data_IF_026119176303
#
_entry.id   IF_026119176303
#
_cell.length_a   1.000
_cell.length_b   1.000
_cell.length_c   1.000
_cell.angle_alpha   90.00
_cell.angle_beta   90.00
_cell.angle_gamma   90.00
#
_symmetry.space_group_name_H-M   'P 1'
#
loop_
_entity.id
_entity.type
_entity.pdbx_description
1 polymer ?
#
# COMPACT_ATOMS: atom_id res chain seq x y z
N UNK A 1 -8.79 4.57 25.84
CA UNK A 1 -7.12 4.58 24.88
C UNK A 1 -8.25 5.46 23.80
N UNK A 2 -7.74 6.75 23.81
CA UNK A 2 -8.17 7.67 22.51
C UNK A 2 -7.94 7.12 21.42
N UNK A 3 -8.94 7.37 20.87
CA UNK A 3 -9.11 6.70 19.42
C UNK A 3 -8.45 8.13 18.37
N UNK A 4 -7.25 7.86 18.13
CA UNK A 4 -6.59 8.47 17.39
C UNK A 4 -7.17 8.51 15.95
N UNK A 5 -8.04 9.40 15.96
CA UNK A 5 -8.93 9.84 14.27
C UNK A 5 -8.40 9.68 12.94
N UNK A 6 -8.14 8.27 12.60
CA UNK A 6 -7.54 7.65 11.63
C UNK A 6 -7.95 8.75 10.39
N UNK A 7 -7.01 9.23 9.85
CA UNK A 7 -7.07 10.59 8.82
C UNK A 7 -7.73 9.50 7.77
N UNK A 8 -8.60 10.35 6.86
CA UNK A 8 -8.97 9.87 6.10
C UNK A 8 -8.05 9.17 4.09
N UNK A 9 -8.41 8.59 3.66
CA UNK A 9 -7.66 8.08 2.25
C UNK A 9 -7.55 9.43 1.78
N UNK A 10 -8.48 10.68 1.67
CA UNK A 10 -8.57 11.75 1.04
C UNK A 10 -7.20 12.59 1.91
N UNK A 11 -7.20 12.35 3.05
CA UNK A 11 -6.24 13.97 3.75
C UNK A 11 -4.98 12.64 3.83
N UNK A 12 -4.67 11.67 3.92
CA UNK A 12 -3.25 10.94 3.60
C UNK A 12 -2.71 11.44 1.95
N UNK A 13 -3.71 11.56 0.86
CA UNK A 13 -2.49 11.95 -0.50
C UNK A 13 -2.97 13.25 -0.65
N UNK A 14 -4.01 14.15 -0.11
CA UNK A 14 -3.45 15.58 0.05
C UNK A 14 -2.02 16.02 -0.13
N UNK A 15 -1.51 15.42 0.98
CA UNK A 15 -0.39 16.05 1.14
C UNK A 15 0.73 16.25 0.66
N UNK A 16 0.91 14.67 -0.06
CA UNK A 16 1.46 14.20 -1.30
C UNK A 16 1.61 14.96 -2.83
N UNK A 17 0.12 15.33 -2.79
CA UNK A 17 -0.17 15.98 -4.17
C UNK A 17 0.24 17.15 -4.10
N UNK A 18 -0.25 18.19 -2.76
CA UNK A 18 0.47 19.52 -2.82
C UNK A 18 1.64 20.01 -2.84
N UNK A 19 2.87 18.76 -2.41
CA UNK A 19 4.50 19.06 -2.47
C UNK A 19 4.44 18.27 -4.29
N UNK A 20 3.90 17.96 -4.67
CA UNK A 20 4.03 17.87 -6.37
C UNK A 20 3.65 18.91 -6.92
N UNK A 21 2.97 19.70 -6.59
CA UNK A 21 2.60 21.04 -6.94
C UNK A 21 3.52 22.42 -6.79
N UNK A 22 4.03 22.16 -5.17
CA UNK A 22 4.69 22.95 -5.09
C UNK A 22 6.29 22.90 -6.15
N UNK A 23 6.09 21.84 -6.30
CA UNK A 23 7.74 20.76 -6.71
C UNK A 23 7.69 21.00 -8.21
N UNK A 24 6.94 21.23 -8.64
CA UNK A 24 6.13 21.76 -10.05
C UNK A 24 6.92 23.32 -10.30
N UNK A 25 6.32 24.10 -9.30
CA UNK A 25 6.17 25.71 -9.41
C UNK A 25 7.76 25.58 -8.81
N UNK A 26 8.11 25.49 -7.97
CA UNK A 26 9.55 25.71 -7.52
C UNK A 26 11.26 25.22 -8.71
N UNK A 27 10.28 24.63 -9.54
CA UNK A 27 11.73 24.06 -10.65
C UNK A 27 11.39 25.26 -11.70
N UNK A 28 10.34 25.37 -12.26
CA UNK A 28 9.87 26.85 -13.16
C UNK A 28 10.70 27.78 -12.92
N UNK A 29 10.97 28.17 -11.96
CA UNK A 29 12.18 29.25 -11.32
C UNK A 29 13.21 29.06 -10.85
N UNK A 30 13.67 27.84 -11.41
CA UNK A 30 15.07 27.35 -11.07
C UNK A 30 16.30 28.23 -11.98
N UNK A 31 17.49 28.66 -11.45
CA UNK A 31 18.35 29.90 -12.27
C UNK A 31 19.45 28.68 -12.72
N UNK A 32 20.38 27.39 -11.89
CA UNK A 32 20.67 26.97 -12.01
C UNK A 32 20.07 25.24 -12.53
N UNK A 33 20.78 24.22 -13.09
CA UNK A 33 20.38 23.11 -13.41
C UNK A 33 18.91 22.64 -13.63
N UNK A 34 18.83 23.74 -14.79
CA UNK A 34 17.42 23.80 -15.11
C UNK A 34 16.94 22.49 -16.28
N UNK A 35 17.37 21.80 -16.99
CA UNK A 35 17.36 20.67 -17.41
C UNK A 35 16.68 19.35 -16.15
N UNK A 36 17.51 19.41 -15.37
CA UNK A 36 17.55 18.28 -13.98
C UNK A 36 16.31 18.72 -13.68
N UNK A 37 15.76 19.94 -13.16
CA UNK A 37 14.64 20.63 -12.72
C UNK A 37 13.52 20.41 -13.57
N UNK A 38 13.38 20.67 -14.61
CA UNK A 38 12.31 20.28 -15.26
C UNK A 38 11.62 18.96 -15.63
N UNK A 39 13.17 17.96 -15.43
CA UNK A 39 12.97 16.48 -15.34
C UNK A 39 11.86 16.33 -14.23
N UNK A 40 12.35 16.65 -12.85
CA UNK A 40 12.16 16.57 -12.21
C UNK A 40 10.39 16.77 -11.90
N UNK A 41 10.16 17.90 -12.16
CA UNK A 41 9.05 18.76 -12.60
C UNK A 41 7.71 17.59 -13.11
N UNK A 42 8.33 17.04 -14.56
CA UNK A 42 7.70 16.22 -15.30
C UNK A 42 7.22 14.92 -14.51
N UNK A 43 8.19 14.09 -13.92
CA UNK A 43 8.14 13.31 -12.88
C UNK A 43 7.14 13.51 -11.95
N UNK A 44 6.96 14.43 -10.73
CA UNK A 44 6.48 15.19 -10.24
C UNK A 44 4.79 15.56 -10.69
N UNK A 45 4.80 15.88 -12.05
CA UNK A 45 3.33 15.93 -12.56
C UNK A 45 2.86 14.61 -12.76
N UNK A 46 3.48 13.49 -13.21
CA UNK A 46 2.70 12.15 -13.53
C UNK A 46 2.28 11.34 -12.07
N UNK A 47 3.37 11.80 -11.09
CA UNK A 47 2.87 11.12 -9.76
C UNK A 47 1.72 11.98 -8.90
N UNK A 48 1.90 13.06 -9.43
CA UNK A 48 0.47 13.88 -9.06
C UNK A 48 -1.03 13.45 -9.90
N UNK A 49 -0.83 13.63 -10.86
CA UNK A 49 -1.86 12.65 -11.63
C UNK A 49 -2.22 11.33 -10.93
N UNK A 50 -1.18 10.42 -11.18
CA UNK A 50 -1.44 8.72 -10.71
C UNK A 50 -2.19 9.37 -9.17
N UNK A 51 -1.62 10.06 -8.21
CA UNK A 51 -2.09 10.47 -6.84
C UNK A 51 -3.83 10.62 -7.03
N UNK A 52 -4.09 11.52 -7.86
CA UNK A 52 -5.56 12.47 -7.79
C UNK A 52 -6.26 10.76 -8.53
N UNK A 53 -5.52 10.25 -9.19
CA UNK A 53 -6.42 8.54 -9.59
C UNK A 53 -6.77 7.99 -8.14
N UNK A 54 -5.69 7.74 -7.53
CA UNK A 54 -5.90 7.17 -6.41
C UNK A 54 -6.99 7.67 -5.23
N UNK A 55 -7.26 8.92 -5.35
CA UNK A 55 -8.13 10.19 -4.72
C UNK A 55 -9.27 9.07 -5.01
N UNK A 56 -9.41 9.09 -6.64
CA UNK A 56 -10.58 9.38 -7.49
C UNK A 56 -11.58 7.68 -7.13
N UNK A 57 -10.81 6.85 -7.02
CA UNK A 57 -10.83 5.26 -6.69
C UNK A 57 -11.04 5.23 -5.20
N UNK A 58 -10.66 5.89 -4.34
CA UNK A 58 -11.05 6.11 -3.01
C UNK A 58 -12.49 6.47 -2.63
N UNK A 59 -13.30 7.07 -3.37
CA UNK A 59 -14.18 7.95 -2.87
C UNK A 59 -15.61 6.86 -3.89
N UNK A 60 -15.09 6.44 -5.07
CA UNK A 60 -16.22 5.52 -5.58
C UNK A 60 -16.27 4.39 -5.36
N UNK A 61 -16.00 4.40 -4.28
CA UNK A 61 -15.87 3.01 -3.40
C UNK A 61 -17.29 2.88 -2.44
N UNK A 62 -18.41 1.97 -2.80
CA UNK A 62 -19.39 1.92 -2.04
C UNK A 62 -19.16 0.70 -0.79
N UNK A 63 -19.99 0.38 0.37
CA UNK A 63 -19.19 0.53 1.95
C UNK A 63 -18.65 -0.38 2.23
N UNK A 64 -17.71 -1.39 1.42
CA UNK A 64 -16.68 -2.04 1.53
C UNK A 64 -15.33 -1.23 1.87
N UNK A 65 -15.14 -0.57 3.12
CA UNK A 65 -14.06 0.27 3.65
C UNK A 65 -12.70 -0.32 2.89
N UNK A 66 -12.23 0.56 1.83
CA UNK A 66 -10.78 0.06 0.68
C UNK A 66 -9.64 -0.37 1.91
N UNK A 67 -9.08 -0.80 1.26
CA UNK A 67 -7.93 -1.92 1.86
C UNK A 67 -7.17 -0.73 2.07
N UNK A 68 -7.06 -0.09 2.75
CA UNK A 68 -6.03 1.29 2.44
C UNK A 68 -4.58 1.06 3.20
N UNK A 69 -4.13 0.01 3.99
CA UNK A 69 -2.89 0.10 4.28
C UNK A 69 -1.83 0.06 3.63
N UNK A 70 -1.60 -0.39 1.96
CA UNK A 70 -0.49 -0.14 0.75
C UNK A 70 -0.74 1.05 0.72
N UNK A 71 -1.66 2.07 0.31
CA UNK A 71 -1.79 3.34 0.29
C UNK A 71 -0.88 4.00 1.13
N UNK A 72 -1.25 3.52 2.57
CA UNK A 72 -1.14 4.66 3.71
C UNK A 72 0.43 4.51 3.40
N UNK A 73 0.87 3.42 3.15
CA UNK A 73 2.83 3.24 3.24
C UNK A 73 3.14 3.88 1.76
N UNK A 74 2.70 3.78 1.12
CA UNK A 74 3.12 4.07 -0.37
C UNK A 74 3.05 5.84 -0.40
N UNK A 75 1.79 6.07 0.37
CA UNK A 75 2.26 7.74 0.49
C UNK A 75 2.99 8.33 0.84
N UNK A 76 3.13 7.65 2.45
CA UNK A 76 4.42 7.97 3.08
C UNK A 76 5.61 8.20 2.44
N UNK A 77 5.80 7.10 1.94
CA UNK A 77 7.29 7.08 0.95
C UNK A 77 7.10 7.79 0.03
N UNK A 78 6.59 7.87 -1.00
CA UNK A 78 5.58 9.40 -1.84
C UNK A 78 6.04 10.61 -1.09
N UNK A 79 5.36 10.70 -0.29
CA UNK A 79 6.04 12.21 0.53
C UNK A 79 7.40 12.03 1.19
N UNK A 80 8.16 11.65 1.28
CA UNK A 80 9.82 11.50 1.66
C UNK A 80 10.26 11.75 0.59
N UNK A 81 9.74 11.36 -0.63
CA UNK A 81 10.70 11.16 -2.05
C UNK A 81 10.87 12.68 -2.12
N UNK A 82 9.03 13.17 -2.23
CA UNK A 82 9.13 14.23 -3.18
C UNK A 82 9.41 15.62 -2.04
N UNK A 83 9.76 15.53 -0.79
CA UNK A 83 10.25 16.62 0.09
C UNK A 83 11.53 16.25 -0.33
N UNK A 84 12.61 15.05 -0.54
CA UNK A 84 13.91 15.14 -1.04
C UNK A 84 13.60 16.11 -2.58
N UNK A 85 12.89 15.77 -3.20
CA UNK A 85 13.21 16.71 -4.62
C UNK A 85 13.05 17.86 -4.02
N UNK A 86 12.17 18.45 -3.57
CA UNK A 86 11.44 19.75 -3.55
C UNK A 86 12.57 20.36 -2.86
N UNK A 87 13.25 20.07 -1.69
CA UNK A 87 14.77 20.58 -1.29
C UNK A 87 15.57 20.45 -1.67
N UNK A 88 16.16 19.47 -2.98
CA UNK A 88 17.33 20.05 -3.74
C UNK A 88 16.78 21.17 -5.04
N UNK A 89 15.64 20.85 -5.24
CA UNK A 89 15.05 22.19 -6.46
C UNK A 89 15.58 23.36 -5.79
N UNK A 90 14.85 23.54 -4.61
CA UNK A 90 14.77 24.95 -3.91
C UNK A 90 16.71 25.42 -4.05
N UNK A 91 17.86 24.74 -4.08
CA UNK A 91 19.05 24.73 -3.95
C UNK A 91 19.48 25.62 -5.20
N UNK A 92 18.65 25.19 -6.57
CA UNK A 92 18.78 25.77 -7.64
C UNK A 92 18.12 27.22 -7.95
N UNK A 93 17.61 28.05 -6.62
CA UNK A 93 17.19 29.20 -6.86
C UNK A 93 18.01 30.04 -6.13
N UNK A 94 18.57 29.61 -5.45
CA UNK A 94 20.01 30.37 -4.42
C UNK A 94 21.37 30.35 -4.74
N UNK A 95 21.62 29.62 -5.82
CA UNK A 95 23.15 29.09 -6.77
C UNK A 95 23.76 30.28 -7.19
N UNK A 96 22.89 31.17 -7.70
CA UNK A 96 22.90 32.70 -8.37
C UNK A 96 23.83 33.15 -8.03
N UNK A 97 23.92 33.29 -6.82
CA UNK A 97 24.82 34.08 -5.81
C UNK A 97 26.52 33.83 -5.83
N UNK A 98 27.04 32.48 -6.03
CA UNK A 98 28.13 31.98 -5.66
C UNK A 98 28.84 31.72 -6.66
N UNK A 99 28.09 32.03 -7.57
CA UNK A 99 29.12 31.41 -8.99
C UNK A 99 30.04 32.47 -9.83
N UNK A 100 30.38 33.70 -8.82
CA UNK A 100 31.40 34.36 -9.61
C UNK A 100 33.38 34.57 -8.97
N UNK A 101 33.22 32.87 -8.47
CA UNK A 101 34.81 33.30 -8.25
C UNK A 101 35.62 31.76 -8.80
N UNK A 102 36.46 31.76 -9.59
CA UNK A 102 37.04 30.87 -10.36
C UNK A 102 37.69 30.18 -9.62
N UNK A 103 36.95 28.93 -8.94
CA UNK A 103 38.21 27.79 -8.46
C UNK A 103 37.30 26.35 -8.67
N UNK A 104 38.71 25.44 -9.04
CA UNK A 104 38.29 24.21 -9.04
C UNK A 104 37.50 23.31 -8.61
N UNK A 105 37.14 24.16 -7.42
CA UNK A 105 35.65 23.95 -6.67
C UNK A 105 34.76 23.46 -7.46
N UNK A 106 34.02 24.40 -8.27
CA UNK A 106 33.37 24.52 -9.24
C UNK A 106 32.57 23.30 -10.20
N UNK A 107 34.17 22.05 -10.43
CA UNK A 107 34.09 20.78 -11.07
C UNK A 107 32.91 19.97 -10.31
N UNK A 108 33.96 19.88 -8.94
CA UNK A 108 33.71 18.64 -7.67
C UNK A 108 32.15 18.99 -7.43
N UNK A 109 31.83 20.60 -7.36
CA UNK A 109 30.45 20.72 -7.27
C UNK A 109 29.13 20.59 -7.74
N UNK A 110 29.72 20.84 -9.29
CA UNK A 110 28.66 19.73 -10.56
C UNK A 110 27.96 18.46 -10.32
N UNK A 111 29.75 17.70 -10.19
CA UNK A 111 29.11 16.27 -10.02
C UNK A 111 29.00 15.83 -9.35
N UNK A 112 29.29 16.58 -7.51
CA UNK A 112 27.84 16.25 -6.84
C UNK A 112 26.56 16.55 -7.13
N UNK A 113 26.16 17.42 -7.42
CA UNK A 113 24.60 17.99 -7.55
C UNK A 113 24.31 17.32 -9.05
N UNK A 114 24.83 16.65 -9.96
CA UNK A 114 23.97 15.70 -10.57
C UNK A 114 24.26 14.24 -10.24
N UNK A 115 25.15 13.86 -9.32
CA UNK A 115 24.50 12.43 -8.88
C UNK A 115 22.99 12.72 -7.93
N UNK A 116 23.00 13.93 -6.90
CA UNK A 116 21.83 14.40 -6.36
C UNK A 116 20.77 14.26 -7.20
N UNK A 117 20.33 14.86 -7.83
CA UNK A 117 19.67 14.77 -9.41
C UNK A 117 19.22 13.28 -9.58
N UNK A 118 20.45 12.77 -10.05
CA UNK A 118 19.94 11.31 -10.63
C UNK A 118 19.73 10.14 -9.48
N UNK A 119 20.10 10.07 -8.14
CA UNK A 119 19.02 9.73 -7.37
C UNK A 119 18.13 10.23 -6.93
N UNK A 120 17.50 11.49 -6.65
CA UNK A 120 16.16 11.82 -6.63
C UNK A 120 14.87 11.24 -7.59
N UNK A 121 15.78 11.67 -9.01
CA UNK A 121 14.83 11.41 -10.00
C UNK A 121 14.31 9.68 -10.23
N UNK A 122 15.33 8.86 -10.05
CA UNK A 122 15.28 7.49 -9.39
C UNK A 122 14.20 7.22 -8.19
N UNK A 123 14.29 8.02 -7.39
CA UNK A 123 13.22 7.95 -6.04
C UNK A 123 11.77 8.50 -6.71
N UNK A 124 12.02 9.87 -7.53
CA UNK A 124 10.26 9.70 -7.87
C UNK A 124 9.94 8.67 -8.62
N UNK A 125 10.41 8.16 -9.89
CA UNK A 125 10.51 7.17 -10.78
C UNK A 125 10.18 5.33 -9.84
N UNK A 126 10.59 5.40 -8.59
CA UNK A 126 10.22 4.04 -7.88
C UNK A 126 8.61 4.52 -7.00
N UNK A 127 8.40 5.68 -6.64
CA UNK A 127 7.11 6.29 -6.13
C UNK A 127 6.11 6.49 -7.47
N UNK A 128 6.45 6.70 -8.75
CA UNK A 128 5.45 6.32 -9.78
C UNK A 128 5.48 4.80 -9.88
N UNK A 129 6.54 3.93 -10.22
CA UNK A 129 6.19 2.68 -9.39
C UNK A 129 5.01 2.46 -8.83
N UNK A 130 5.54 2.53 -7.50
CA UNK A 130 4.64 2.05 -6.46
C UNK A 130 3.19 2.58 -6.88
N UNK A 131 2.81 3.87 -6.76
CA UNK A 131 1.60 4.23 -7.18
C UNK A 131 0.99 3.49 -7.95
N UNK A 132 1.83 2.96 -9.41
CA UNK A 132 0.97 2.47 -10.37
C UNK A 132 0.72 1.22 -9.69
N UNK A 133 1.46 0.34 -9.23
CA UNK A 133 1.39 -0.93 -8.80
C UNK A 133 -0.22 -1.28 -7.83
N UNK A 134 0.06 -0.03 -7.00
CA UNK A 134 -1.26 0.39 -6.03
C UNK A 134 -2.24 0.24 -6.70
N UNK A 135 -2.42 1.00 -8.01
CA UNK A 135 -3.92 1.80 -9.06
C UNK A 135 -4.41 0.05 -9.45
N UNK A 136 -3.39 -0.74 -9.73
CA UNK A 136 -3.17 -1.73 -10.33
C UNK A 136 -3.88 -3.24 -9.72
N UNK A 137 -4.32 -2.92 -8.23
CA UNK A 137 -4.61 -3.47 -7.33
C UNK A 137 -6.62 -3.59 -7.42
N UNK A 138 -7.03 -2.16 -7.84
CA UNK A 138 -7.95 -1.90 -7.38
C UNK A 138 -8.42 -1.51 -8.88
N UNK A 139 -7.74 -1.50 -10.02
CA UNK A 139 -8.69 -1.53 -11.63
C UNK A 139 -9.04 -3.09 -11.80
N UNK A 140 -10.32 -3.88 -11.71
CA UNK A 140 -10.75 -4.49 -11.58
C UNK A 140 -10.69 -5.39 -12.97
N UNK A 141 -9.67 -6.15 -12.94
CA UNK A 141 -9.67 -7.53 -14.17
C UNK A 141 -11.12 -7.89 -14.79
N UNK A 142 -11.53 -7.44 -15.48
CA UNK A 142 -12.69 -7.88 -16.07
C UNK A 142 -11.80 -8.73 -17.37
N UNK A 143 -10.10 -8.82 -17.60
CA UNK A 143 -9.39 -9.80 -18.29
C UNK A 143 -8.58 -9.98 -17.60
N UNK A 144 -8.38 -11.43 -17.19
CA UNK A 144 -7.73 -12.40 -16.59
C UNK A 144 -6.29 -12.17 -16.87
N UNK A 145 -5.29 -11.03 -16.18
CA UNK A 145 -4.55 -11.25 -16.07
C UNK A 145 -4.13 -9.72 -14.49
N UNK A 146 -3.10 -10.32 -13.39
CA UNK A 146 -3.08 -9.78 -12.08
C UNK A 146 -2.18 -8.35 -12.46
N UNK A 147 -2.28 -7.77 -11.02
CA UNK A 147 -1.49 -6.80 -10.90
C UNK A 147 -0.57 -7.18 -11.73
N UNK A 148 -0.09 -5.59 -12.29
CA UNK A 148 0.84 -5.43 -13.21
C UNK A 148 2.22 -6.27 -12.75
N UNK A 149 2.66 -7.24 -13.59
CA UNK A 149 3.50 -8.08 -13.39
C UNK A 149 4.85 -8.04 -12.26
N UNK A 150 5.60 -6.46 -12.58
CA UNK A 150 6.60 -6.32 -11.48
C UNK A 150 5.53 -6.02 -10.14
N UNK A 151 6.66 -6.13 -8.77
CA UNK A 151 6.90 -5.75 -7.48
C UNK A 151 7.22 -4.16 -7.29
N UNK A 152 5.96 -3.98 -6.24
CA UNK A 152 6.33 -2.61 -6.34
C UNK A 152 7.56 -2.20 -5.65
N UNK A 153 8.47 -1.13 -6.10
CA UNK A 153 9.77 -1.07 -5.80
C UNK A 153 9.65 -0.91 -3.95
N UNK A 154 8.78 -0.21 -3.11
CA UNK A 154 8.93 -0.35 -1.67
C UNK A 154 9.08 -1.73 -1.15
N UNK A 155 8.69 -3.13 -1.98
CA UNK A 155 8.27 -4.12 -1.04
C UNK A 155 9.46 -4.79 -2.01
N UNK A 156 10.57 -4.57 -2.68
CA UNK A 156 11.37 -4.94 -3.51
C UNK A 156 12.35 -5.77 -2.34
N UNK A 157 12.33 -5.29 -1.24
CA UNK A 157 13.31 -6.29 -0.05
C UNK A 157 12.37 -7.36 0.65
N UNK A 158 11.09 -7.24 0.51
CA UNK A 158 10.44 -8.28 0.91
C UNK A 158 9.06 -8.46 -0.01
N UNK A 159 9.22 -9.11 -1.02
CA UNK A 159 8.12 -9.63 -1.82
C UNK A 159 7.02 -9.77 -1.62
N UNK A 160 6.98 -10.95 -0.35
CA UNK A 160 5.93 -11.29 0.70
C UNK A 160 5.05 -10.39 0.82
N UNK A 161 5.40 -9.18 1.25
CA UNK A 161 4.18 -7.79 1.17
C UNK A 161 3.45 -7.68 0.47
N UNK A 162 4.17 -7.33 -0.91
CA UNK A 162 3.04 -6.99 -2.09
C UNK A 162 2.19 -8.15 -2.56
N UNK A 163 2.37 -9.46 -2.09
CA UNK A 163 1.39 -11.13 -2.18
C UNK A 163 0.62 -10.38 -1.22
N UNK A 164 0.72 -10.02 0.02
CA UNK A 164 -0.25 -9.97 1.08
C UNK A 164 -0.97 -9.08 0.93
N UNK A 165 -0.70 -8.01 0.78
CA UNK A 165 -1.54 -6.57 -0.40
C UNK A 165 -2.38 -7.08 -1.17
N UNK A 166 -1.68 -7.42 -2.95
CA UNK A 166 -2.70 -8.40 -3.37
C UNK A 166 -3.45 -9.08 -2.89
N UNK A 167 -3.45 -10.03 -1.88
CA UNK A 167 -4.20 -11.02 -1.17
C UNK A 167 -5.05 -10.64 -0.53
N UNK A 168 -4.87 -9.66 0.47
CA UNK A 168 -6.41 -9.63 1.18
C UNK A 168 -7.13 -8.50 0.56
N UNK A 169 -6.51 -7.53 -0.59
CA UNK A 169 -7.28 -6.99 -1.54
C UNK A 169 -8.53 -7.65 -1.94
N UNK A 170 -7.79 -8.75 -2.92
CA UNK A 170 -8.48 -9.22 -3.38
C UNK A 170 -9.69 -10.77 -2.05
N UNK A 171 -9.26 -10.67 -1.11
CA UNK A 171 -10.26 -11.36 -0.51
C UNK A 171 -11.68 -10.16 -0.07
N UNK A 172 -11.07 -9.27 -0.24
CA UNK A 172 -11.79 -7.88 -0.02
C UNK A 172 -13.24 -7.24 -0.75
N UNK A 173 -12.49 -7.25 -1.96
CA UNK A 173 -12.91 -6.91 -3.17
C UNK A 173 -13.06 -7.53 -4.52
N UNK A 174 -12.49 -8.51 -4.51
CA UNK A 174 -12.62 -9.62 -5.77
C UNK A 174 -13.98 -10.10 -5.97
N UNK A 175 -14.07 -11.14 -7.17
CA UNK A 175 -14.82 -11.77 -7.52
C UNK A 175 -14.77 -12.99 -6.89
N UNK A 176 -15.64 -13.80 -6.38
CA UNK A 176 -15.92 -15.21 -5.51
C UNK A 176 -14.50 -15.66 -5.75
N UNK A 177 -14.17 -16.14 -7.13
CA UNK A 177 -13.22 -16.85 -7.28
C UNK A 177 -12.28 -16.53 -6.78
N UNK A 178 -11.94 -14.98 -7.04
CA UNK A 178 -10.10 -14.70 -6.90
C UNK A 178 -10.41 -14.29 -5.15
N UNK A 179 -11.55 -14.47 -4.28
CA UNK A 179 -11.64 -14.31 -2.83
C UNK A 179 -10.86 -15.33 -2.40
N UNK A 180 -11.67 -16.57 -2.85
CA UNK A 180 -11.11 -17.87 -2.78
C UNK A 180 -9.47 -18.27 -2.87
N UNK A 181 -9.38 -18.24 -4.26
CA UNK A 181 -7.98 -18.25 -4.32
C UNK A 181 -7.06 -17.68 -3.85
N UNK A 182 -7.20 -16.28 -3.02
CA UNK A 182 -7.14 -15.12 -2.38
C UNK A 182 -6.78 -15.86 -0.78
N UNK A 183 -7.88 -15.84 -0.60
CA UNK A 183 -7.97 -16.71 0.88
C UNK A 183 -7.07 -18.48 1.16
N UNK A 184 -7.21 -19.00 0.08
CA UNK A 184 -6.03 -20.24 0.09
C UNK A 184 -4.62 -19.88 -0.10
N UNK A 185 -4.21 -18.73 -0.63
CA UNK A 185 -2.61 -18.84 -0.75
C UNK A 185 -2.86 -17.84 0.59
N UNK A 186 -3.71 -16.96 1.35
CA UNK A 186 -3.08 -16.34 2.77
C UNK A 186 -2.87 -17.47 3.91
N UNK A 187 -3.98 -18.90 3.40
CA UNK A 187 -3.69 -19.97 4.13
C UNK A 187 -2.72 -21.09 4.31
N UNK A 188 -2.16 -20.98 3.27
CA UNK A 188 -0.40 -21.57 2.82
C UNK A 188 0.22 -20.73 3.55
N UNK A 189 1.03 -19.34 2.82
CA UNK A 189 1.71 -18.39 3.81
C UNK A 189 1.69 -18.29 4.95
N UNK A 190 0.44 -18.49 5.86
CA UNK A 190 0.48 -18.28 7.28
C UNK A 190 0.84 -19.88 7.55
N UNK A 191 0.86 -20.99 6.59
CA UNK A 191 1.14 -22.39 7.33
C UNK A 191 2.24 -22.48 7.00
N UNK A 192 3.42 -21.60 6.53
CA UNK A 192 4.97 -22.21 6.39
C UNK A 192 5.57 -21.32 7.08
N UNK A 193 5.29 -20.24 7.86
CA UNK A 193 6.05 -19.59 8.97
C UNK A 193 5.18 -18.54 9.92
N UNK A 194 5.73 -18.58 11.41
CA UNK A 194 5.67 -17.61 11.99
C UNK A 194 5.31 -16.08 11.56
N UNK A 195 6.17 -15.88 10.72
CA UNK A 195 6.49 -14.35 10.29
C UNK A 195 5.41 -13.93 8.92
N UNK A 196 5.56 -14.62 8.19
CA UNK A 196 4.31 -14.52 7.50
C UNK A 196 2.90 -14.15 8.31
N UNK A 197 2.34 -15.39 9.23
CA UNK A 197 1.55 -14.58 10.26
C UNK A 197 1.56 -13.51 10.61
N UNK A 198 2.50 -13.52 11.05
CA UNK A 198 2.56 -11.74 11.64
C UNK A 198 2.47 -10.81 11.20
N UNK A 199 3.01 -10.74 9.79
CA UNK A 199 2.94 -10.23 8.31
C UNK A 199 1.18 -9.86 8.27
N UNK A 200 0.68 -10.93 7.58
CA UNK A 200 -0.93 -11.39 7.66
C UNK A 200 -2.01 -10.67 8.51
N UNK A 201 -1.36 -10.71 10.13
CA UNK A 201 -2.35 -10.18 11.46
C UNK A 201 -2.41 -8.42 11.36
N UNK A 202 -0.53 -7.83 10.98
CA UNK A 202 -0.37 -7.21 10.97
C UNK A 202 -0.71 -5.91 9.77
N UNK A 203 -0.69 -6.62 8.29
CA UNK A 203 -1.29 -5.76 6.99
C UNK A 203 -3.28 -6.05 7.36
N UNK A 204 -3.57 -6.36 8.23
CA UNK A 204 -5.10 -6.44 8.44
C UNK A 204 -5.97 -7.45 8.02
N UNK A 205 -5.41 -8.39 7.61
CA UNK A 205 -6.05 -10.09 6.76
C UNK A 205 -6.95 -10.54 8.07
N UNK A 206 -6.87 -10.05 8.91
CA UNK A 206 -7.72 -11.15 9.85
C UNK A 206 -9.49 -10.78 9.02
N UNK A 207 -9.31 -9.18 9.44
CA UNK A 207 -10.80 -9.08 9.34
C UNK A 207 -11.95 -9.24 7.76
N UNK A 208 -11.39 -9.13 6.61
CA UNK A 208 -11.33 -9.74 5.30
C UNK A 208 -11.86 -11.44 5.39
N UNK A 209 -10.73 -11.69 6.25
CA UNK A 209 -11.08 -13.51 6.00
C UNK A 209 -12.43 -13.77 7.03
N UNK A 210 -12.35 -12.64 8.02
CA UNK A 210 -13.95 -13.10 8.87
C UNK A 210 -15.26 -13.38 8.28
N UNK A 211 -15.01 -11.69 7.31
CA UNK A 211 -16.03 -11.26 6.69
C UNK A 211 -16.37 -12.42 5.50
N UNK A 212 -15.38 -13.12 4.72
CA UNK A 212 -15.69 -13.69 3.91
C UNK A 212 -15.86 -14.69 4.46
N UNK A 213 -16.14 -15.76 5.68
CA UNK A 213 -16.32 -16.77 6.48
C UNK A 213 -17.98 -16.49 6.88
N UNK A 214 -18.15 -15.28 7.46
CA UNK A 214 -19.76 -15.07 7.63
C UNK A 214 -20.56 -14.61 6.81
N UNK A 215 -20.32 -14.26 5.38
CA UNK A 215 -20.52 -13.96 4.59
C UNK A 215 -21.54 -15.46 3.35
N UNK A 216 -20.83 -16.40 4.29
CA UNK A 216 -21.24 -17.90 3.53
C UNK A 216 -21.86 -18.20 1.83
N UNK A 217 -21.12 -17.31 1.25
CA UNK A 217 -21.30 -17.16 -0.80
C UNK A 217 -20.97 -18.53 -0.94
N UNK A 218 -20.03 -19.45 -0.70
CA UNK A 218 -20.09 -20.95 -0.83
C UNK A 218 -19.31 -21.29 0.08
N UNK A 219 -19.61 -22.81 0.32
CA UNK A 219 -19.10 -23.96 1.04
C UNK A 219 -16.71 -23.89 0.95
N UNK A 220 -16.68 -23.36 -0.45
CA UNK A 220 -15.66 -23.45 -0.59
C UNK A 220 -14.71 -21.91 0.19
N UNK A 221 -15.23 -21.04 0.06
CA UNK A 221 -15.40 -19.63 0.30
C UNK A 221 -15.08 -19.55 1.93
N UNK A 222 -15.95 -20.50 2.46
CA UNK A 222 -16.09 -20.76 3.89
C UNK A 222 -15.01 -21.23 4.49
N UNK A 223 -14.67 -22.56 3.66
CA UNK A 223 -13.44 -23.70 4.09
C UNK A 223 -11.93 -22.97 3.88
N UNK A 224 -12.06 -22.03 2.58
CA UNK A 224 -10.62 -21.39 2.55
C UNK A 224 -10.36 -20.29 3.22
N UNK A 225 -11.32 -19.54 3.77
CA UNK A 225 -11.12 -18.31 5.11
C UNK A 225 -10.91 -18.96 6.62
N UNK A 226 -11.61 -20.16 6.71
CA UNK A 226 -11.35 -21.18 8.07
C UNK A 226 -9.96 -21.33 8.33
N UNK A 227 -9.70 -22.10 7.00
CA UNK A 227 -8.12 -22.72 7.16
C UNK A 227 -7.28 -21.48 7.52
N UNK A 228 -7.76 -20.61 6.68
CA UNK A 228 -6.73 -19.34 6.28
C UNK A 228 -6.50 -18.87 8.52
N UNK A 229 -7.07 -18.47 8.50
CA UNK A 229 -8.00 -18.13 10.30
C UNK A 229 -7.00 -19.35 11.53
N UNK A 230 -7.46 -20.72 11.17
CA UNK A 230 -6.74 -21.31 11.92
C UNK A 230 -5.78 -21.74 12.08
N UNK A 231 -4.33 -21.25 10.90
CA UNK A 231 -3.12 -21.59 10.95
C UNK A 231 -2.84 -20.19 11.57
N UNK A 232 -3.83 -18.78 11.07
CA UNK A 232 -3.18 -17.75 12.31
C UNK A 232 -3.66 -17.70 13.64
N UNK A 233 -4.19 -18.79 14.08
CA UNK A 233 -4.75 -18.44 15.64
C UNK A 233 -3.77 -19.84 16.45
N UNK A 234 -2.13 -20.00 16.05
CA UNK A 234 -1.72 -21.11 16.65
C UNK A 234 -0.62 -20.67 17.66
N UNK A 235 -1.20 -19.22 18.19
CA UNK A 235 -0.56 -19.12 19.67
C UNK A 235 -1.83 -18.30 20.51
N UNK A 236 -1.63 -18.21 21.54
CA UNK A 236 -2.34 -17.39 22.44
C UNK A 236 -2.60 -16.10 22.46
N UNK A 237 -1.47 -15.24 22.07
CA UNK A 237 -1.90 -13.62 21.61
C UNK A 237 -1.93 -13.57 20.39
N UNK A 238 -2.34 -14.12 19.59
CA UNK A 238 -3.18 -13.75 17.81
C UNK A 238 -4.46 -14.72 18.05
N UNK A 239 -4.37 -15.49 19.11
CA UNK A 239 -6.08 -16.14 19.12
C UNK A 239 -6.88 -15.06 20.11
N UNK A 240 -5.74 -14.34 21.17
CA UNK A 240 -6.67 -13.45 21.87
C UNK A 240 -6.87 -12.45 20.63
N UNK A 241 -5.83 -12.06 19.93
CA UNK A 241 -6.21 -10.62 19.09
C UNK A 241 -7.38 -11.03 18.06
N UNK A 242 -7.39 -12.25 17.49
CA UNK A 242 -8.45 -12.83 16.32
C UNK A 242 -10.08 -12.75 17.07
N UNK A 243 -9.78 -13.06 18.47
CA UNK A 243 -10.91 -13.28 19.30
C UNK A 243 -11.64 -12.13 19.48
N UNK A 244 -10.46 -10.96 19.76
CA UNK A 244 -11.13 -9.23 20.04
C UNK A 244 -12.04 -8.68 18.30
N UNK A 245 -11.68 -8.82 17.29
CA UNK A 245 -12.05 -8.73 16.22
C UNK A 245 -12.96 -9.61 15.75
N UNK A 246 -13.98 -9.44 16.78
CA UNK A 246 -15.44 -9.87 16.60
C UNK A 246 -15.27 -11.52 16.10
N UNK A 247 -14.14 -11.85 16.29
CA UNK A 247 -14.38 -13.24 15.72
C UNK A 247 -15.20 -14.50 16.09
N UNK A 248 -15.08 -14.21 17.74
CA UNK A 248 -16.04 -15.40 18.33
C UNK A 248 -17.48 -15.03 17.93
N UNK A 249 -18.38 -13.83 18.53
CA UNK A 249 -19.94 -14.10 18.03
C UNK A 249 -20.06 -14.10 16.53
N UNK A 250 -18.49 -13.99 15.55
CA UNK A 250 -19.30 -14.81 14.32
C UNK A 250 -18.90 -15.91 13.77
N UNK A 251 -17.91 -16.60 14.52
CA UNK A 251 -17.54 -17.99 14.21
C UNK A 251 -19.00 -18.70 14.41
N UNK A 252 -19.27 -18.15 16.22
CA UNK A 252 -20.60 -19.19 16.66
C UNK A 252 -21.78 -18.63 15.55
N UNK A 253 -22.10 -17.68 15.21
CA UNK A 253 -23.15 -17.51 14.09
C UNK A 253 -23.05 -18.60 12.68
N UNK A 254 -21.72 -18.55 11.75
CA UNK A 254 -21.66 -19.64 11.33
C UNK A 254 -21.47 -21.03 11.68
N UNK A 255 -21.19 -21.72 12.74
CA UNK A 255 -21.45 -22.68 13.47
C UNK A 255 -23.49 -22.70 13.29
N UNK A 256 -23.59 -22.19 14.12
CA UNK A 256 -25.27 -21.76 14.47
C UNK A 256 -26.24 -21.97 13.39
N UNK A 257 -25.60 -21.28 12.04
CA UNK A 257 -26.93 -21.05 10.61
C UNK A 257 -26.08 -22.56 9.56
N UNK A 258 -24.84 -23.45 10.07
CA UNK A 258 -24.42 -24.98 9.16
C UNK A 258 -25.65 -25.53 9.72
N UNK A 259 -25.72 -26.12 8.44
CA UNK A 259 -26.88 -27.58 8.22
C UNK A 259 -26.45 -28.86 9.16
N UNK A 260 -25.47 -28.92 9.24
CA UNK A 260 -24.66 -29.57 10.10
C UNK A 260 -24.49 -29.17 11.73
N UNK A 261 -26.01 -29.61 12.25
CA UNK A 261 -25.57 -29.48 13.60
C UNK A 261 -24.73 -29.79 14.79
N UNK A 262 -23.71 -29.58 15.01
CA UNK A 262 -22.54 -29.78 15.66
C UNK A 262 -23.76 -29.58 17.39
N UNK A 263 -24.16 -30.69 17.65
CA UNK A 263 -24.61 -31.13 18.77
C UNK A 263 -23.74 -31.77 19.55
N UNK A 264 -23.92 -31.09 20.71
CA UNK A 264 -22.51 -31.63 21.74
C UNK A 264 -20.97 -31.37 21.21
N UNK A 265 -20.17 -30.21 22.05
CA UNK A 265 -19.12 -30.26 22.20
C UNK A 265 -18.48 -28.95 23.16
N UNK A 266 -19.53 -28.30 23.70
CA UNK A 266 -19.15 -27.07 24.92
C UNK A 266 -19.50 -27.96 26.05
N UNK A 267 -19.08 -28.40 26.62
CA UNK A 267 -19.23 -29.03 28.14
C UNK A 267 -17.67 -28.01 28.54
N UNK A 268 -18.13 -26.70 29.46
CA UNK A 268 -16.61 -26.08 29.99
C UNK A 268 -15.89 -26.66 30.79
#
# INVERSE_FOLDING_TARGET
>A
MADVEEKSVQDELSLPILLADRLIKSAQVAESSKSDCAELAKQADRLSQKLRSAVRLSVSSTPHSLYDRPLRRISADVYKNLERALTLVRKCKHSGVLRQVGHPAVQVFAIAATADFRKVSGLLESSIADVTWLLSIFENSDSGGGATLSLPPIASNDPILAMLWSSIASVQMGQLRDRIDAANNLASLARDNDRNKKMIVEEGGVVPLLKLLKEGASAEAQIAAAAALSNLGSDQERVRFIAGELAVPMIVKVLADSPIKVFNCFVF
#
